data_IF_947706483976
#
_entry.id   IF_947706483976
#
_cell.length_a   1.000
_cell.length_b   1.000
_cell.length_c   1.000
_cell.angle_alpha   90.00
_cell.angle_beta   90.00
_cell.angle_gamma   90.00
#
_symmetry.space_group_name_H-M   'P 1'
#
loop_
_entity.id
_entity.type
_entity.pdbx_description
1 polymer ?
#
# COMPACT_ATOMS: atom_id res chain seq x y z
N UNK A 1 1.56 1.57 -16.99
CA UNK A 1 2.38 3.14 -16.39
C UNK A 1 2.18 3.23 -14.89
N UNK A 2 3.16 4.03 -13.67
CA UNK A 2 2.87 4.08 -12.30
C UNK A 2 2.68 5.83 -12.60
N UNK A 3 2.00 5.83 -11.98
CA UNK A 3 1.26 7.39 -11.45
C UNK A 3 1.26 7.42 -9.85
N UNK A 4 2.18 8.44 -9.57
CA UNK A 4 2.09 8.75 -7.88
C UNK A 4 1.28 10.27 -8.04
N UNK A 5 0.66 10.23 -7.05
CA UNK A 5 -0.01 11.86 -6.33
C UNK A 5 0.11 11.70 -4.89
N UNK A 6 0.89 12.73 -4.20
CA UNK A 6 1.02 12.72 -3.15
C UNK A 6 0.88 14.57 -2.87
N UNK A 7 0.31 15.19 -1.50
CA UNK A 7 0.26 16.26 -0.83
C UNK A 7 0.36 16.37 0.41
N UNK A 8 1.62 16.89 0.88
CA UNK A 8 1.64 17.73 2.28
C UNK A 8 1.61 18.83 2.65
N UNK A 9 0.38 18.94 3.91
CA UNK A 9 0.06 19.87 4.23
C UNK A 9 0.92 20.29 5.90
N UNK A 10 1.83 21.35 6.16
CA UNK A 10 2.12 21.61 7.19
C UNK A 10 1.45 22.85 8.01
N UNK A 11 1.30 22.62 9.37
CA UNK A 11 0.97 24.22 9.64
C UNK A 11 2.06 23.92 11.61
N UNK A 12 1.82 25.45 11.70
CA UNK A 12 2.60 25.38 13.02
C UNK A 12 2.00 27.02 13.13
N UNK A 13 1.31 26.68 14.56
CA UNK A 13 -0.02 27.75 15.29
C UNK A 13 0.61 28.11 16.38
N UNK A 14 0.84 29.26 17.19
CA UNK A 14 1.13 29.39 17.94
C UNK A 14 0.06 30.52 18.19
N UNK A 15 -0.44 29.61 19.80
CA UNK A 15 -1.80 30.86 20.05
C UNK A 15 -1.35 32.13 20.93
N UNK A 16 -0.31 31.60 21.45
CA UNK A 16 0.33 32.85 22.70
C UNK A 16 1.36 31.95 23.39
N UNK A 17 2.14 32.97 24.44
CA UNK A 17 4.03 32.46 24.56
C UNK A 17 3.85 31.05 25.35
N UNK A 18 2.30 30.26 25.59
CA UNK A 18 2.14 29.09 26.43
C UNK A 18 1.86 27.97 25.86
N UNK A 19 1.11 27.78 24.31
CA UNK A 19 0.23 27.25 23.99
C UNK A 19 0.74 27.40 22.18
N UNK A 20 1.33 26.55 22.12
CA UNK A 20 2.04 25.57 20.52
C UNK A 20 0.84 24.76 19.70
N UNK A 21 0.78 24.82 18.64
CA UNK A 21 0.46 23.51 18.05
C UNK A 21 1.24 23.41 16.76
N UNK A 22 0.98 21.95 15.98
CA UNK A 22 1.88 22.08 15.17
C UNK A 22 1.20 20.77 14.32
N UNK A 23 1.06 20.40 13.16
CA UNK A 23 0.57 19.29 12.27
C UNK A 23 1.18 19.17 11.34
N UNK A 24 1.42 18.15 10.58
CA UNK A 24 1.70 17.42 9.08
C UNK A 24 0.90 16.37 8.99
N UNK A 25 0.17 16.76 8.02
CA UNK A 25 -0.36 15.49 7.13
C UNK A 25 -0.12 15.75 6.15
N UNK A 26 0.23 14.29 5.15
CA UNK A 26 0.54 13.88 3.88
C UNK A 26 -0.88 12.87 3.48
N UNK A 27 -0.98 13.57 2.11
CA UNK A 27 -2.01 11.86 1.59
C UNK A 27 -1.16 11.53 0.16
N UNK A 28 -1.27 10.55 0.01
CA UNK A 28 -0.28 9.70 -0.73
C UNK A 28 -1.68 8.72 -1.63
N UNK A 29 -1.79 8.78 -2.93
CA UNK A 29 -2.05 7.50 -3.98
C UNK A 29 -1.04 7.39 -4.93
N UNK A 30 -1.18 6.12 -5.24
CA UNK A 30 -0.26 5.12 -5.95
C UNK A 30 -1.33 4.32 -6.59
N UNK A 31 -0.68 4.32 -8.15
CA UNK A 31 -1.49 3.28 -9.13
C UNK A 31 0.01 2.82 -9.95
N UNK A 32 -0.44 1.51 -9.86
CA UNK A 32 0.65 0.88 -10.45
C UNK A 32 -0.04 -0.49 -10.97
N UNK A 33 -1.08 -0.19 -11.97
CA UNK A 33 -1.78 -0.86 -12.32
C UNK A 33 -1.10 -1.12 -13.87
N UNK A 34 -1.63 -2.37 -14.50
CA UNK A 34 -1.05 -2.59 -16.01
C UNK A 34 -0.49 -4.00 -15.91
N UNK A 35 0.06 -4.56 -16.73
CA UNK A 35 0.71 -5.34 -16.68
C UNK A 35 2.09 -5.83 -17.57
N UNK A 36 2.87 -6.62 -17.11
CA UNK A 36 4.12 -6.99 -17.81
C UNK A 36 4.33 -8.26 -18.01
N UNK A 37 5.21 -8.64 -18.77
CA UNK A 37 5.97 -9.51 -18.98
C UNK A 37 6.25 -10.31 -18.08
N UNK A 38 6.58 -11.54 -17.87
CA UNK A 38 7.10 -12.74 -17.03
C UNK A 38 9.02 -12.58 -17.09
N UNK A 39 9.57 -11.52 -16.55
CA UNK A 39 11.05 -11.80 -16.36
C UNK A 39 11.43 -13.37 -16.08
N UNK A 40 10.75 -14.18 -14.76
CA UNK A 40 11.10 -14.82 -14.41
C UNK A 40 10.98 -15.91 -14.93
N UNK A 41 9.69 -16.30 -15.95
CA UNK A 41 9.63 -17.22 -17.30
C UNK A 41 9.88 -17.17 -17.91
N UNK A 42 11.13 -15.81 -18.90
CA UNK A 42 11.62 -15.97 -20.14
C UNK A 42 12.78 -16.34 -19.48
N UNK A 43 13.78 -16.07 -18.37
CA UNK A 43 14.71 -16.48 -17.97
C UNK A 43 15.17 -18.17 -17.99
N UNK A 44 14.05 -18.77 -17.95
CA UNK A 44 13.24 -19.75 -18.08
C UNK A 44 13.59 -20.70 -18.89
N UNK A 45 12.56 -19.79 -20.21
CA UNK A 45 12.24 -20.49 -21.14
C UNK A 45 13.54 -21.09 -21.96
N UNK A 46 13.01 -22.10 -22.53
CA UNK A 46 13.89 -22.85 -23.64
C UNK A 46 13.95 -21.64 -25.41
N UNK A 47 15.23 -21.93 -25.85
CA UNK A 47 15.68 -21.10 -26.39
C UNK A 47 14.63 -21.17 -27.89
N UNK A 48 14.20 -22.25 -28.40
CA UNK A 48 13.43 -22.54 -29.44
C UNK A 48 12.30 -22.20 -29.55
N UNK A 49 11.41 -21.72 -28.25
CA UNK A 49 10.02 -21.37 -27.99
C UNK A 49 9.53 -20.23 -28.60
N UNK A 50 8.33 -20.43 -29.83
CA UNK A 50 7.49 -19.50 -30.41
C UNK A 50 6.44 -18.88 -29.48
N UNK A 51 6.63 -17.19 -29.19
CA UNK A 51 5.86 -16.07 -28.31
C UNK A 51 5.04 -16.44 -29.65
N UNK A 52 4.56 -15.69 -30.55
CA UNK A 52 3.54 -15.53 -31.45
C UNK A 52 2.82 -16.91 -32.28
N UNK A 53 1.73 -16.87 -32.22
CA UNK A 53 1.13 -17.86 -33.70
C UNK A 53 1.29 -17.01 -34.62
N UNK A 54 0.83 -17.97 -35.73
CA UNK A 54 0.92 -16.99 -37.58
C UNK A 54 -0.58 -15.73 -37.88
N UNK A 55 -1.20 -15.78 -37.47
CA UNK A 55 -2.12 -14.83 -36.61
C UNK A 55 -1.58 -13.55 -35.90
N UNK A 56 -0.34 -13.40 -35.55
CA UNK A 56 0.08 -12.73 -34.23
C UNK A 56 -0.20 -12.38 -33.19
N UNK A 57 -0.93 -13.10 -32.31
CA UNK A 57 -1.25 -13.40 -31.09
C UNK A 57 -1.02 -14.00 -30.21
N UNK A 58 -0.73 -13.51 -29.53
CA UNK A 58 0.16 -14.42 -28.64
C UNK A 58 0.35 -15.87 -27.81
N UNK A 59 1.07 -16.80 -27.92
CA UNK A 59 0.97 -18.37 -28.01
C UNK A 59 0.37 -18.47 -26.18
N UNK A 60 -0.61 -19.58 -26.14
CA UNK A 60 0.15 -19.72 -24.63
C UNK A 60 1.14 -20.30 -23.98
N UNK A 61 1.62 -21.35 -24.75
CA UNK A 61 2.94 -22.31 -24.75
C UNK A 61 3.96 -21.50 -25.63
N UNK A 62 4.98 -21.25 -25.52
CA UNK A 62 5.64 -21.06 -26.59
C UNK A 62 6.48 -22.59 -26.87
N UNK A 63 6.40 -23.97 -26.40
CA UNK A 63 6.75 -24.86 -26.87
C UNK A 63 5.30 -26.17 -27.22
N UNK A 64 5.46 -26.87 -27.77
CA UNK A 64 4.34 -28.13 -27.64
C UNK A 64 4.40 -29.00 -27.06
N UNK A 65 5.17 -29.21 -26.37
CA UNK A 65 5.14 -29.04 -24.61
C UNK A 65 4.44 -28.69 -23.49
N UNK A 66 3.40 -28.45 -23.52
CA UNK A 66 2.25 -27.29 -22.77
C UNK A 66 2.35 -28.27 -21.12
N UNK A 67 3.24 -29.54 -21.01
CA UNK A 67 2.90 -29.96 -20.18
C UNK A 67 3.78 -29.45 -18.73
N UNK A 68 5.01 -28.71 -19.19
CA UNK A 68 6.30 -28.15 -18.40
C UNK A 68 5.56 -26.64 -18.14
N UNK A 69 5.86 -26.21 -16.76
CA UNK A 69 5.63 -24.92 -16.36
C UNK A 69 6.89 -23.79 -17.25
N UNK A 70 7.89 -24.71 -17.71
CA UNK A 70 8.91 -23.47 -18.04
C UNK A 70 8.19 -23.70 -19.85
N UNK A 71 6.94 -24.19 -20.12
CA UNK A 71 6.59 -24.22 -21.73
C UNK A 71 6.04 -23.03 -21.55
N UNK A 72 5.44 -22.40 -20.83
CA UNK A 72 4.42 -20.76 -20.73
C UNK A 72 5.00 -19.87 -21.12
N UNK A 73 4.52 -18.97 -22.00
CA UNK A 73 4.99 -18.11 -23.15
C UNK A 73 5.18 -17.06 -22.19
N UNK A 74 6.12 -16.58 -21.37
CA UNK A 74 6.37 -15.07 -20.55
C UNK A 74 5.50 -13.96 -21.04
N UNK A 75 5.51 -13.70 -22.18
CA UNK A 75 4.46 -12.77 -22.99
C UNK A 75 3.00 -12.56 -22.22
N UNK A 76 2.47 -13.93 -21.85
CA UNK A 76 1.51 -13.73 -21.99
C UNK A 76 0.58 -12.98 -20.50
N UNK A 77 1.80 -13.15 -19.59
CA UNK A 77 0.82 -12.09 -18.72
C UNK A 77 1.10 -10.38 -18.55
N UNK A 78 1.55 -10.43 -20.28
CA UNK A 78 0.91 -8.74 -21.02
C UNK A 78 -0.61 -8.23 -21.23
N UNK A 79 -1.28 -10.20 -21.54
CA UNK A 79 -2.49 -10.04 -21.15
C UNK A 79 -3.90 -9.72 -20.10
N UNK A 80 -3.02 -10.13 -19.01
CA UNK A 80 -3.71 -9.95 -17.30
C UNK A 80 -3.60 -8.52 -18.11
N UNK A 81 -5.26 -8.31 -17.02
CA UNK A 81 -6.39 -6.90 -16.95
C UNK A 81 -5.62 -6.90 -14.94
N UNK A 82 -4.79 -6.14 -15.05
CA UNK A 82 -4.11 -5.89 -13.40
C UNK A 82 -4.58 -4.44 -12.96
N UNK A 83 -5.69 -4.60 -11.69
CA UNK A 83 -5.31 -3.28 -10.93
C UNK A 83 -4.68 -3.16 -10.06
N UNK A 84 -3.83 -1.94 -9.54
CA UNK A 84 -3.36 -1.94 -8.62
C UNK A 84 -3.02 -0.79 -7.87
N UNK A 85 -3.99 -0.28 -6.86
CA UNK A 85 -4.08 1.29 -6.14
C UNK A 85 -4.03 1.26 -4.80
N UNK A 86 -3.07 2.03 -4.69
CA UNK A 86 -2.80 2.21 -2.97
C UNK A 86 -3.45 3.92 -2.70
N UNK A 87 -3.75 4.34 -0.92
CA UNK A 87 -3.56 5.18 -0.85
C UNK A 87 -3.39 4.95 0.78
N UNK A 88 -2.42 6.22 1.03
CA UNK A 88 -2.16 6.31 2.58
C UNK A 88 -2.11 7.82 2.63
N UNK A 89 -2.85 8.02 4.37
CA UNK A 89 -2.68 8.99 4.89
C UNK A 89 -2.46 8.97 6.25
N UNK A 90 -1.48 10.03 6.20
CA UNK A 90 -0.09 10.20 7.57
C UNK A 90 -1.10 11.47 7.93
N UNK A 91 -1.21 11.58 9.36
CA UNK A 91 -0.55 12.94 10.24
C UNK A 91 0.14 12.40 11.16
N UNK A 92 0.34 13.97 12.09
CA UNK A 92 1.33 13.73 13.18
C UNK A 92 0.63 15.23 13.52
N UNK A 93 0.07 14.86 15.11
CA UNK A 93 -0.09 16.51 15.29
C UNK A 93 0.81 16.53 16.71
N UNK A 94 1.13 17.82 17.45
CA UNK A 94 2.44 17.94 18.36
C UNK A 94 1.46 19.05 19.03
N UNK A 95 0.72 18.96 20.26
CA UNK A 95 0.08 20.37 20.99
C UNK A 95 1.31 20.19 22.37
N UNK A 96 1.94 21.64 22.50
CA UNK A 96 2.98 22.10 23.27
C UNK A 96 2.03 22.82 24.29
N UNK A 97 2.31 22.66 25.41
CA UNK A 97 1.80 23.63 26.66
C UNK A 97 3.17 23.88 27.67
N UNK A 98 3.44 24.60 27.77
CA UNK A 98 4.39 26.08 28.79
C UNK A 98 3.17 26.08 30.41
N UNK A 99 3.58 25.43 31.01
CA UNK A 99 2.49 26.36 32.15
C UNK A 99 3.17 27.57 32.44
N UNK A 100 2.30 28.64 32.78
CA UNK A 100 3.07 30.13 33.18
C UNK A 100 2.81 30.15 34.90
N UNK A 101 2.07 29.20 35.54
CA UNK A 101 1.83 29.17 36.77
C UNK A 101 2.84 28.70 37.26
N UNK A 102 3.45 27.74 36.38
CA UNK A 102 4.89 26.45 37.05
C UNK A 102 6.21 26.98 36.38
N UNK A 103 7.27 27.87 36.81
CA UNK A 103 8.28 28.10 35.97
C UNK A 103 9.08 26.57 35.38
N UNK A 104 8.93 26.44 34.65
CA UNK A 104 10.12 25.51 33.97
C UNK A 104 9.23 24.57 33.76
N UNK A 105 8.06 23.92 33.72
CA UNK A 105 7.06 22.81 33.33
C UNK A 105 6.64 23.13 32.16
N UNK A 106 6.56 21.82 31.37
CA UNK A 106 5.96 21.67 30.17
C UNK A 106 4.95 20.63 29.96
N UNK A 107 4.35 20.80 29.18
CA UNK A 107 3.46 19.19 28.38
C UNK A 107 3.97 19.44 27.04
N UNK A 108 3.91 18.08 26.29
CA UNK A 108 4.19 17.91 25.02
C UNK A 108 3.28 16.45 24.72
N UNK A 109 1.68 16.81 23.96
CA UNK A 109 1.35 15.46 23.19
C UNK A 109 1.45 15.21 21.95
N UNK A 110 2.21 14.20 21.82
CA UNK A 110 2.23 14.01 20.23
C UNK A 110 0.91 12.97 19.82
N UNK A 111 0.64 12.86 19.15
CA UNK A 111 -0.59 12.03 18.15
C UNK A 111 -0.15 11.61 16.70
N UNK A 112 0.14 10.54 16.49
CA UNK A 112 0.43 10.11 15.24
C UNK A 112 -1.25 9.46 14.61
N UNK A 113 -1.29 9.55 13.20
CA UNK A 113 -2.37 8.60 12.96
C UNK A 113 -1.91 8.26 11.33
N UNK A 114 -1.71 6.65 11.30
CA UNK A 114 -1.53 6.49 9.73
C UNK A 114 -2.40 5.51 9.21
N UNK A 115 -3.05 5.73 8.06
CA UNK A 115 -4.37 4.73 7.46
C UNK A 115 -3.53 4.74 5.51
N UNK A 116 -4.04 3.20 5.37
CA UNK A 116 -3.23 2.53 4.78
C UNK A 116 -4.82 1.39 4.06
N UNK A 117 -4.89 1.74 2.79
CA UNK A 117 -5.18 0.92 2.06
C UNK A 117 -4.90 -0.05 0.75
N UNK A 118 -4.96 -0.67 0.34
CA UNK A 118 -4.46 -1.39 -1.02
C UNK A 118 -5.74 -2.26 -1.82
N UNK A 119 -6.06 -1.80 -3.00
CA UNK A 119 -6.52 -2.88 -3.79
C UNK A 119 -5.80 -3.17 -5.16
N UNK A 120 -5.97 -4.54 -4.72
CA UNK A 120 -5.46 -5.38 -5.96
C UNK A 120 -6.13 -6.38 -6.82
N UNK A 121 -6.37 -6.49 -7.65
CA UNK A 121 -6.88 -7.48 -9.10
C UNK A 121 -6.24 -7.56 -9.79
N UNK A 122 -6.33 -9.19 -10.44
CA UNK A 122 -5.44 -9.23 -11.63
C UNK A 122 -6.48 -10.55 -12.11
N UNK A 123 -7.06 -10.36 -13.55
CA UNK A 123 -7.91 -11.17 -13.81
C UNK A 123 -6.70 -11.19 -15.21
N UNK A 124 -7.07 -12.84 -15.50
CA UNK A 124 -6.52 -13.39 -16.46
C UNK A 124 -7.65 -14.66 -17.16
N UNK A 125 -7.51 -13.61 -18.50
CA UNK A 125 -8.65 -14.10 -19.06
C UNK A 125 -8.59 -15.34 -20.07
N UNK A 126 -8.89 -15.64 -21.10
CA UNK A 126 -9.01 -17.04 -21.80
C UNK A 126 -7.45 -16.45 -22.70
N UNK A 127 -7.17 -15.34 -23.19
CA UNK A 127 -6.20 -15.53 -24.01
C UNK A 127 -4.74 -15.56 -22.78
N UNK A 128 -4.63 -16.31 -21.90
CA UNK A 128 -3.69 -16.49 -20.88
C UNK A 128 -3.53 -17.94 -20.84
N UNK A 129 -2.42 -18.22 -20.22
CA UNK A 129 -2.25 -19.84 -20.03
C UNK A 129 -2.89 -20.25 -18.89
N UNK A 130 -3.22 -19.07 -17.78
CA UNK A 130 -3.64 -19.79 -16.41
C UNK A 130 -5.18 -19.33 -16.65
N UNK A 131 -5.78 -18.42 -17.71
CA UNK A 131 -7.17 -18.28 -17.67
C UNK A 131 -7.42 -19.19 -18.79
N UNK A 132 -7.04 -19.64 -19.55
CA UNK A 132 -7.61 -20.65 -20.57
C UNK A 132 -8.15 -22.20 -19.85
N UNK A 133 -7.03 -22.23 -19.07
CA UNK A 133 -7.35 -24.03 -18.10
C UNK A 133 -8.21 -23.68 -17.48
N UNK A 134 -8.84 -22.43 -16.58
CA UNK A 134 -9.84 -22.19 -15.45
C UNK A 134 -10.79 -21.74 -16.57
N UNK A 135 -11.14 -21.29 -17.06
CA UNK A 135 -12.04 -20.39 -17.91
C UNK A 135 -12.33 -18.91 -17.33
N UNK A 136 -10.94 -18.48 -17.31
CA UNK A 136 -10.78 -17.26 -16.53
C UNK A 136 -10.83 -17.30 -15.32
N UNK A 137 -9.59 -16.63 -14.58
CA UNK A 137 -9.20 -16.85 -13.30
C UNK A 137 -9.26 -15.10 -12.51
N UNK A 138 -9.82 -14.82 -11.84
CA UNK A 138 -9.62 -13.46 -10.83
C UNK A 138 -9.08 -13.61 -9.59
N UNK A 139 -8.21 -12.89 -9.33
CA UNK A 139 -6.82 -12.96 -7.93
C UNK A 139 -7.41 -11.86 -7.54
N UNK A 140 -8.13 -11.25 -6.15
CA UNK A 140 -7.95 -10.12 -5.75
C UNK A 140 -7.38 -9.94 -4.25
N UNK A 141 -6.96 -8.98 -3.72
CA UNK A 141 -6.17 -9.02 -2.35
C UNK A 141 -6.27 -7.26 -2.22
N UNK A 142 -7.90 -7.29 -1.18
CA UNK A 142 -7.99 -6.40 -0.67
C UNK A 142 -7.49 -5.99 0.87
N UNK A 143 -6.57 -4.94 1.04
CA UNK A 143 -5.73 -4.85 2.52
C UNK A 143 -6.19 -3.13 3.39
N UNK A 144 -6.66 -2.94 4.25
CA UNK A 144 -6.30 -1.93 4.76
C UNK A 144 -5.35 -2.01 6.13
N UNK A 145 -4.67 -1.06 6.62
CA UNK A 145 -4.19 -0.86 8.27
C UNK A 145 -4.25 0.46 8.46
N UNK A 146 -5.00 0.38 9.78
CA UNK A 146 -4.41 1.93 10.70
C UNK A 146 -3.62 1.70 12.17
N UNK A 147 -3.20 2.30 12.35
CA UNK A 147 -1.97 2.88 13.21
C UNK A 147 -2.46 3.88 13.87
N UNK A 148 -1.89 4.62 15.12
CA UNK A 148 -1.89 5.39 16.40
C UNK A 148 -1.42 5.26 17.05
N UNK A 149 -0.75 6.47 17.62
CA UNK A 149 -0.05 6.58 18.81
C UNK A 149 -0.25 7.81 19.37
N UNK A 150 -0.40 7.73 20.87
CA UNK A 150 -0.30 9.19 21.48
C UNK A 150 0.58 8.38 22.58
N UNK A 151 1.58 9.84 22.80
CA UNK A 151 2.75 10.26 23.33
C UNK A 151 2.31 11.24 24.43
N UNK A 152 2.48 11.21 25.69
CA UNK A 152 2.66 12.39 26.63
C UNK A 152 3.81 12.69 27.46
N UNK A 153 4.42 13.81 27.22
CA UNK A 153 5.83 13.72 27.56
C UNK A 153 5.62 15.41 28.85
N UNK A 154 5.71 15.11 30.08
CA UNK A 154 6.01 15.89 30.85
C UNK A 154 7.40 16.51 30.82
N UNK A 155 7.86 17.71 31.25
CA UNK A 155 9.15 17.97 31.36
C UNK A 155 8.93 19.08 32.33
N UNK A 156 10.13 18.99 33.45
CA UNK A 156 9.83 19.93 34.42
C UNK A 156 11.52 20.54 34.40
N UNK A 157 12.25 21.65 34.08
CA UNK A 157 13.36 22.13 34.07
C UNK A 157 13.51 23.52 35.03
N UNK A 158 14.17 23.40 36.04
CA UNK A 158 14.37 24.51 36.60
C UNK A 158 15.98 24.55 37.50
N UNK A 159 16.34 25.92 37.68
CA UNK A 159 17.13 26.11 38.64
C UNK A 159 16.91 27.27 39.86
N UNK A 160 17.74 26.55 40.95
CA UNK A 160 17.72 26.83 41.84
C UNK A 160 19.03 26.69 42.67
N UNK A 161 19.57 28.43 42.88
CA UNK A 161 21.01 28.44 43.17
C UNK A 161 21.86 28.16 41.92
N UNK A 162 22.80 27.61 42.77
CA UNK A 162 23.84 26.74 41.85
C UNK A 162 23.09 25.14 41.55
N UNK A 163 21.99 24.89 42.00
CA UNK A 163 21.26 23.64 41.39
C UNK A 163 20.34 23.61 40.28
N UNK A 164 20.81 22.73 39.11
CA UNK A 164 19.59 22.36 38.32
C UNK A 164 18.76 21.25 38.37
N UNK A 165 18.10 20.91 38.08
CA UNK A 165 16.91 20.40 37.97
C UNK A 165 16.34 19.75 36.78
N UNK A 166 16.51 18.68 36.06
CA UNK A 166 15.62 18.21 34.88
C UNK A 166 15.31 17.26 35.38
N UNK A 167 13.88 16.77 34.93
CA UNK A 167 12.69 15.48 35.45
C UNK A 167 12.18 15.76 33.61
N UNK A 168 11.82 14.36 33.32
CA UNK A 168 11.07 13.96 31.53
C UNK A 168 10.68 12.99 32.85
N UNK A 169 9.09 12.91 32.27
CA UNK A 169 8.02 12.02 32.10
C UNK A 169 7.64 11.38 30.76
N UNK A 170 7.46 10.42 30.49
CA UNK A 170 6.98 9.93 29.31
C UNK A 170 5.70 8.99 29.71
N UNK A 171 4.55 8.91 28.64
CA UNK A 171 3.79 7.88 28.59
C UNK A 171 3.16 8.03 27.10
N UNK A 172 3.23 6.63 26.58
CA UNK A 172 2.73 6.25 25.69
C UNK A 172 1.66 5.05 25.35
N UNK A 173 1.02 5.31 24.08
CA UNK A 173 0.10 4.23 23.78
C UNK A 173 0.42 4.13 22.61
N UNK A 174 -0.41 2.71 21.86
CA UNK A 174 -0.01 2.80 20.23
C UNK A 174 -1.16 1.67 19.87
N UNK A 175 -1.47 1.67 18.72
CA UNK A 175 -2.09 0.34 18.22
C UNK A 175 -2.50 0.46 16.99
N UNK A 176 -1.93 -0.66 16.60
CA UNK A 176 -2.06 -1.62 15.17
C UNK A 176 -2.73 -2.50 14.72
N UNK A 177 -3.87 -1.88 13.64
CA UNK A 177 -5.24 -3.12 13.04
C UNK A 177 -4.32 -3.40 11.62
N UNK A 178 -4.98 -4.27 11.35
CA UNK A 178 -4.75 -4.88 9.52
C UNK A 178 -5.69 -5.79 9.80
N UNK A 179 -6.42 -5.39 8.40
CA UNK A 179 -7.15 -6.47 7.88
C UNK A 179 -6.72 -7.00 6.48
N UNK A 180 -6.90 -8.12 6.09
CA UNK A 180 -6.75 -8.71 4.55
C UNK A 180 -7.67 -9.31 4.14
N UNK A 181 -8.22 -9.08 3.02
CA UNK A 181 -9.57 -9.77 2.39
C UNK A 181 -9.33 -10.83 0.82
N UNK A 182 -8.43 -11.56 0.50
CA UNK A 182 -8.13 -12.19 -0.63
C UNK A 182 -9.24 -13.28 -1.28
N UNK A 183 -9.62 -13.34 -2.55
CA UNK A 183 -10.60 -14.12 -3.26
C UNK A 183 -10.26 -14.41 -4.37
N UNK A 184 -10.66 -15.58 -4.53
CA UNK A 184 -10.09 -16.22 -6.43
C UNK A 184 -11.53 -16.17 -7.09
N UNK A 185 -11.66 -16.35 -8.13
CA UNK A 185 -12.91 -16.82 -8.69
C UNK A 185 -12.55 -17.35 -9.97
N UNK A 186 -13.17 -18.07 -10.29
CA UNK A 186 -12.86 -18.84 -11.49
C UNK A 186 -13.92 -19.42 -12.57
N UNK A 187 -14.22 -19.98 -13.39
CA UNK A 187 -15.28 -20.10 -14.59
C UNK A 187 -16.22 -19.12 -14.75
N UNK A 188 -15.30 -18.09 -15.30
CA UNK A 188 -16.51 -16.88 -15.62
C UNK A 188 -16.90 -17.22 -17.47
N UNK A 189 -18.28 -16.43 -17.44
CA UNK A 189 -18.97 -16.81 -18.24
C UNK A 189 -18.42 -16.41 -19.68
N UNK A 190 -17.47 -14.94 -19.72
CA UNK A 190 -17.26 -14.50 -20.42
C UNK A 190 -16.03 -13.58 -20.31
N UNK A 191 -15.25 -12.89 -20.90
CA UNK A 191 -13.77 -12.09 -20.18
C UNK A 191 -14.13 -10.47 -20.72
N UNK A 192 -15.32 -10.13 -21.10
CA UNK A 192 -15.81 -8.76 -21.02
C UNK A 192 -16.14 -7.90 -19.92
N UNK A 193 -16.52 -8.41 -18.71
CA UNK A 193 -16.45 -7.70 -17.13
C UNK A 193 -15.09 -7.68 -16.43
N UNK A 194 -13.95 -8.63 -17.46
CA UNK A 194 -12.81 -8.84 -16.56
C UNK A 194 -13.18 -8.64 -14.95
N UNK A 195 -12.26 -8.06 -13.53
CA UNK A 195 -12.18 -7.99 -12.46
C UNK A 195 -13.75 -7.33 -11.87
N UNK A 196 -14.97 -7.29 -12.45
CA UNK A 196 -15.85 -6.57 -11.84
C UNK A 196 -16.90 -7.64 -12.37
N UNK A 197 -16.87 -9.18 -12.40
CA UNK A 197 -17.99 -9.89 -12.39
C UNK A 197 -17.90 -10.81 -11.59
N UNK A 198 -16.67 -10.61 -10.76
CA UNK A 198 -16.48 -12.26 -9.34
C UNK A 198 -17.93 -12.40 -8.72
N UNK A 199 -19.15 -12.03 -8.71
CA UNK A 199 -20.11 -12.53 -8.55
C UNK A 199 -20.81 -13.65 -9.23
N UNK A 200 -20.01 -13.90 -10.51
CA UNK A 200 -20.28 -15.00 -11.91
C UNK A 200 -19.70 -15.66 -11.78
N UNK A 201 -18.39 -16.12 -11.32
CA UNK A 201 -17.66 -16.99 -11.32
C UNK A 201 -17.95 -18.12 -10.52
#
# INVERSE_FOLDING_TARGET
EFKRYNIRFNLDQEFNSWLKFSTTTQLGRYDRSGSSASFWRAIKQVPLGRAYNEDGSLTLSATEDSSSAFSINPLGSLNNKTKDIRAKVITNNVLEVKFPFIKGLSYKLNTGFTYQNSSYKNYQGLDTYEGASANGVLNTDDWHSEEWILENIISYQREFGKHRIFFTGLYSAQSKEYEQNTMEGKNFPNDVMYYYQISKA
#
